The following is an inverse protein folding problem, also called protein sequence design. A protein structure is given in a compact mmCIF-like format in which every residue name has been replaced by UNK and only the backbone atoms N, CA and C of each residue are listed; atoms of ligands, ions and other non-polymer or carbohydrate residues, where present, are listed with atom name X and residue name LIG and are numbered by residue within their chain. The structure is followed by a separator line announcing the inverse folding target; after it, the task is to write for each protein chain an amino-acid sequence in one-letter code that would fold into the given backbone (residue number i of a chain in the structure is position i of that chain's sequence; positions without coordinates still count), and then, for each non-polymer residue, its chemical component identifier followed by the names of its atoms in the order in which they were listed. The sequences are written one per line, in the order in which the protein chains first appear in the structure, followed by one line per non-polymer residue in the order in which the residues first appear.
data_IF_483083179119
#
_entry.id   IF_483083179119
#
_cell.length_a   1.000
_cell.length_b   1.000
_cell.length_c   1.000
_cell.angle_alpha   90.00
_cell.angle_beta   90.00
_cell.angle_gamma   90.00
#
_symmetry.space_group_name_H-M   'P 1'
#
loop_
_entity.id
_entity.type
_entity.pdbx_description
1 polymer ?
#
# COMPACT_ATOMS: atom_id res chain seq x y z
N UNK A 1 35.35 6.51 31.41
CA UNK A 1 34.87 6.17 30.33
C UNK A 1 35.96 7.28 29.22
N UNK A 2 37.15 6.52 28.26
CA UNK A 2 36.90 7.64 27.09
C UNK A 2 35.71 7.69 26.70
N UNK A 3 35.41 9.40 26.72
CA UNK A 3 34.34 9.94 25.79
C UNK A 3 34.42 9.46 24.08
N UNK A 4 33.68 8.81 23.51
CA UNK A 4 33.54 9.05 22.11
C UNK A 4 33.37 9.55 21.64
N UNK A 5 33.83 9.75 20.42
CA UNK A 5 34.36 10.79 19.14
C UNK A 5 32.77 11.26 18.81
N UNK A 6 31.53 10.50 18.89
CA UNK A 6 30.06 10.78 18.58
C UNK A 6 29.15 11.07 19.74
N UNK A 7 29.61 10.91 20.96
CA UNK A 7 29.14 11.45 22.52
C UNK A 7 28.06 12.81 22.43
N UNK A 8 26.62 12.46 22.30
CA UNK A 8 26.09 13.96 22.69
C UNK A 8 26.68 14.91 23.65
N UNK A 9 26.45 15.71 23.48
CA UNK A 9 26.41 17.11 24.80
C UNK A 9 25.53 16.59 25.83
N UNK A 10 26.09 16.99 26.93
CA UNK A 10 25.95 16.67 28.49
C UNK A 10 23.74 17.58 28.06
N UNK A 11 23.27 16.60 29.08
CA UNK A 11 21.33 16.60 28.76
C UNK A 11 20.72 18.59 28.68
N UNK A 12 21.75 19.21 29.56
CA UNK A 12 21.60 20.47 29.70
C UNK A 12 22.15 21.52 28.33
N UNK A 13 23.04 20.94 27.68
CA UNK A 13 23.32 21.45 26.49
C UNK A 13 22.98 21.23 25.37
N UNK A 14 21.78 20.40 25.22
CA UNK A 14 21.73 20.05 24.10
C UNK A 14 20.51 21.04 22.95
N UNK A 15 20.49 21.33 22.08
CA UNK A 15 19.36 21.98 21.73
C UNK A 15 18.15 21.48 21.39
N UNK A 16 17.84 20.76 21.10
CA UNK A 16 16.82 19.67 20.61
C UNK A 16 16.01 18.47 21.14
N UNK A 17 17.17 17.71 21.65
CA UNK A 17 17.42 16.24 22.20
C UNK A 17 16.89 16.98 23.43
N UNK A 18 15.54 16.25 24.51
CA UNK A 18 14.86 16.76 25.78
C UNK A 18 13.76 17.43 25.83
N UNK A 19 13.89 18.41 25.03
CA UNK A 19 12.91 19.54 24.96
C UNK A 19 11.97 20.20 24.44
N UNK A 20 11.03 20.01 25.24
CA UNK A 20 9.68 20.52 24.47
C UNK A 20 9.21 21.67 22.77
N UNK A 21 9.19 20.63 22.07
CA UNK A 21 9.21 21.25 21.04
C UNK A 21 8.25 21.19 19.97
N UNK A 22 7.28 22.28 19.59
CA UNK A 22 6.29 22.50 18.64
C UNK A 22 6.66 21.72 17.37
N UNK A 23 6.25 20.29 17.08
CA UNK A 23 6.53 20.01 15.22
C UNK A 23 6.00 21.13 14.45
N UNK A 24 7.04 21.43 13.65
CA UNK A 24 6.28 21.88 12.35
C UNK A 24 5.39 21.40 11.61
N UNK A 25 5.28 20.28 11.14
CA UNK A 25 4.27 19.82 11.06
C UNK A 25 3.24 19.26 11.37
N UNK A 26 3.22 19.99 12.98
CA UNK A 26 1.98 19.25 13.62
C UNK A 26 0.65 19.97 13.48
N UNK A 27 0.50 21.38 13.50
CA UNK A 27 -0.42 22.34 13.17
C UNK A 27 -1.65 21.60 11.64
N UNK A 28 -0.48 21.17 10.97
CA UNK A 28 -1.48 20.85 9.44
C UNK A 28 -1.93 19.43 9.67
N UNK A 29 -1.19 18.74 10.26
CA UNK A 29 -1.73 17.61 10.67
C UNK A 29 -2.82 17.43 11.73
N UNK A 30 -2.80 17.97 12.99
CA UNK A 30 -4.17 17.93 13.65
C UNK A 30 -5.43 18.95 13.26
N UNK A 31 -4.95 19.91 12.41
CA UNK A 31 -5.52 20.35 11.78
C UNK A 31 -6.99 20.07 10.74
N UNK A 32 -6.57 18.42 9.99
CA UNK A 32 -6.84 18.07 9.16
C UNK A 32 -6.19 19.29 7.58
N UNK A 33 -5.65 19.74 7.99
CA UNK A 33 -5.23 20.47 6.42
C UNK A 33 -4.06 20.21 5.55
N UNK A 34 -3.54 18.65 6.68
CA UNK A 34 -2.55 17.94 5.71
C UNK A 34 -3.08 17.00 4.78
N UNK A 35 -2.72 17.11 3.39
CA UNK A 35 -3.10 16.15 2.37
C UNK A 35 -2.33 15.26 2.01
N UNK A 36 -2.12 14.13 1.97
CA UNK A 36 -2.01 12.79 2.04
C UNK A 36 -2.12 12.72 0.49
N UNK A 37 -1.26 11.50 -0.05
CA UNK A 37 -1.36 10.48 -0.68
C UNK A 37 -2.77 9.96 -1.17
N UNK A 38 -3.16 9.39 -0.24
CA UNK A 38 -5.28 9.42 -0.65
C UNK A 38 -5.95 10.39 -0.96
N UNK A 39 -5.60 11.85 -0.68
CA UNK A 39 -6.64 12.70 -1.25
C UNK A 39 -6.37 13.36 -2.44
N UNK A 40 -5.07 12.54 -3.35
CA UNK A 40 -4.70 13.25 -4.29
C UNK A 40 -5.69 12.56 -5.25
N UNK A 41 -6.31 13.58 -6.16
CA UNK A 41 -7.25 12.60 -7.08
C UNK A 41 -6.73 13.61 -8.78
N UNK A 42 -6.09 13.05 -9.56
CA UNK A 42 -5.96 13.32 -11.01
C UNK A 42 -6.80 12.95 -12.23
N UNK A 43 -6.55 13.98 -12.90
CA UNK A 43 -7.50 14.09 -14.31
C UNK A 43 -7.31 12.68 -14.86
N UNK A 44 -8.36 11.43 -15.29
CA UNK A 44 -7.80 10.47 -15.95
C UNK A 44 -7.01 9.40 -14.93
N UNK A 45 -6.94 9.25 -13.48
CA UNK A 45 -6.44 8.43 -12.40
C UNK A 45 -7.14 7.20 -12.57
N UNK A 46 -6.55 6.10 -12.51
CA UNK A 46 -7.54 4.68 -12.02
C UNK A 46 -6.96 3.73 -10.87
N UNK A 47 -7.40 3.53 -10.26
CA UNK A 47 -7.46 3.05 -9.08
C UNK A 47 -7.23 1.56 -8.78
N UNK A 48 -6.24 1.46 -8.46
CA UNK A 48 -5.68 -0.09 -8.41
C UNK A 48 -6.32 -1.20 -7.17
N UNK A 49 -6.36 -2.13 -6.96
CA UNK A 49 -6.96 -3.39 -5.96
C UNK A 49 -5.87 -4.22 -6.67
N UNK A 50 -5.73 -4.81 -5.39
CA UNK A 50 -4.29 -6.58 -5.51
C UNK A 50 -5.63 -7.94 -4.94
N UNK A 51 -5.78 -8.72 -5.84
CA UNK A 51 -6.01 -9.81 -4.97
C UNK A 51 -4.92 -10.56 -4.67
N UNK A 52 -4.78 -10.69 -2.96
CA UNK A 52 -3.93 -11.49 -2.38
C UNK A 52 -4.37 -12.85 -1.67
N UNK A 53 -3.10 -13.60 -1.47
CA UNK A 53 -3.80 -14.91 -1.19
C UNK A 53 -4.40 -15.16 0.19
N UNK A 54 -5.06 -15.83 0.33
CA UNK A 54 -5.58 -15.91 1.58
C UNK A 54 -5.02 -16.98 2.72
N UNK A 55 -4.00 -17.60 1.92
CA UNK A 55 -3.73 -18.86 2.54
C UNK A 55 -2.25 -18.22 3.16
N UNK A 56 -1.78 -18.65 4.37
CA UNK A 56 -0.04 -18.59 4.67
C UNK A 56 0.62 -19.30 3.80
N UNK A 57 0.25 -20.46 3.38
CA UNK A 57 1.68 -21.06 2.24
C UNK A 57 0.15 -21.85 1.15
N UNK A 58 0.24 -21.41 -0.10
CA UNK A 58 -0.49 -22.10 -1.27
C UNK A 58 0.23 -22.46 -2.30
N UNK A 59 -0.15 -23.67 -3.29
CA UNK A 59 0.28 -23.40 -5.10
C UNK A 59 -0.72 -23.05 -5.84
N UNK A 60 -0.25 -22.40 -6.68
CA UNK A 60 -1.55 -21.40 -7.38
C UNK A 60 -1.84 -22.66 -8.51
N UNK A 61 -3.07 -23.16 -8.36
CA UNK A 61 -3.49 -23.91 -9.64
C UNK A 61 -3.65 -23.42 -11.03
N UNK A 62 -4.64 -22.68 -10.66
CA UNK A 62 -5.01 -22.48 -11.92
C UNK A 62 -5.76 -20.95 -11.56
N UNK A 63 -6.24 -19.68 -12.16
CA UNK A 63 -6.20 -18.26 -12.15
C UNK A 63 -7.46 -17.87 -13.39
N UNK A 64 -8.80 -17.21 -13.06
CA UNK A 64 -9.64 -17.03 -14.02
C UNK A 64 -10.18 -15.64 -13.59
N UNK A 65 -9.74 -14.69 -14.77
CA UNK A 65 -9.79 -13.60 -14.95
C UNK A 65 -10.80 -12.96 -15.71
N UNK A 66 -11.73 -13.42 -16.20
CA UNK A 66 -12.23 -13.26 -16.93
C UNK A 66 -13.69 -12.78 -16.83
N UNK A 67 -14.40 -12.71 -15.54
CA UNK A 67 -15.08 -12.18 -14.98
C UNK A 67 -14.65 -10.67 -14.86
N UNK A 68 -13.62 -10.46 -14.12
CA UNK A 68 -13.12 -8.82 -13.84
C UNK A 68 -12.75 -8.50 -15.45
N UNK A 69 -12.03 -8.93 -16.60
CA UNK A 69 -11.84 -8.10 -17.53
C UNK A 69 -13.17 -8.02 -18.49
N UNK A 70 -14.44 -8.35 -18.11
CA UNK A 70 -15.37 -7.92 -18.66
C UNK A 70 -16.28 -6.98 -17.77
N UNK A 71 -15.66 -6.56 -16.40
CA UNK A 71 -16.28 -5.46 -15.74
C UNK A 71 -16.44 -4.04 -16.63
N UNK A 72 -17.28 -3.00 -16.83
CA UNK A 72 -17.00 -2.06 -17.39
C UNK A 72 -16.36 -1.34 -16.60
N UNK A 73 -14.97 -0.21 -16.78
CA UNK A 73 -14.57 0.66 -15.94
C UNK A 73 -13.40 -0.22 -15.78
N UNK A 74 -12.69 -1.17 -15.96
CA UNK A 74 -12.04 -1.74 -15.62
C UNK A 74 -10.60 -1.62 -16.73
N UNK A 75 -9.68 -1.52 -16.60
CA UNK A 75 -8.49 -1.14 -17.51
C UNK A 75 -7.47 -1.68 -18.04
N UNK A 76 -7.50 -2.61 -16.54
CA UNK A 76 -6.08 -3.51 -16.67
C UNK A 76 -6.46 -4.79 -15.70
N UNK A 77 -5.94 -5.67 -16.16
CA UNK A 77 -6.13 -7.42 -15.14
C UNK A 77 -5.11 -7.89 -15.42
N UNK A 78 -4.24 -8.30 -14.43
CA UNK A 78 -2.82 -8.98 -14.72
C UNK A 78 -2.14 -9.56 -13.53
N UNK A 79 -2.08 -10.58 -14.34
CA UNK A 79 -1.46 -11.75 -13.15
C UNK A 79 0.22 -11.47 -12.77
N UNK A 80 0.06 -11.61 -11.58
CA UNK A 80 1.61 -10.92 -11.06
C UNK A 80 2.18 -12.58 -11.05
N UNK A 81 1.65 -13.69 -9.99
CA UNK A 81 1.77 -15.10 -9.93
C UNK A 81 1.08 -15.98 -10.40
N UNK A 82 1.85 -16.73 -11.33
CA UNK A 82 0.89 -17.14 -12.29
C UNK A 82 0.23 -19.23 -11.59
N UNK A 83 0.24 -19.80 -12.90
CA UNK A 83 -0.09 -21.00 -12.07
C UNK A 83 1.24 -22.09 -12.03
N UNK A 84 1.39 -22.63 -10.92
CA UNK A 84 2.70 -23.29 -10.73
C UNK A 84 3.38 -23.01 -9.68
N UNK A 85 2.90 -21.57 -9.23
CA UNK A 85 4.63 -20.73 -8.60
C UNK A 85 3.70 -21.16 -6.81
N UNK A 86 4.44 -21.36 -6.05
CA UNK A 86 4.22 -21.34 -4.60
C UNK A 86 4.77 -19.95 -3.82
N UNK A 87 3.67 -19.71 -3.38
CA UNK A 87 2.93 -18.82 -2.19
C UNK A 87 3.52 -18.88 -0.83
N UNK A 88 4.38 -18.15 -0.23
CA UNK A 88 4.83 -18.62 1.50
C UNK A 88 4.48 -17.43 2.06
N UNK A 89 3.61 -16.18 2.17
CA UNK A 89 2.95 -16.09 3.01
C UNK A 89 1.29 -15.51 2.71
N UNK A 90 0.52 -15.03 3.73
CA UNK A 90 -0.76 -14.54 3.67
C UNK A 90 -0.99 -13.28 3.01
N UNK A 91 -1.64 -12.73 1.69
CA UNK A 91 -1.04 -11.67 1.52
C UNK A 91 -0.52 -11.22 -0.11
N UNK A 92 0.57 -12.34 -0.03
CA UNK A 92 1.08 -12.26 -1.38
C UNK A 92 0.26 -12.12 -2.74
N UNK A 93 0.74 -11.12 -3.35
CA UNK A 93 -0.01 -10.63 -4.64
C UNK A 93 -0.14 -11.21 -5.83
N UNK A 94 -1.31 -12.02 -5.86
CA UNK A 94 -2.00 -13.12 -6.71
C UNK A 94 -1.88 -11.92 -8.37
N UNK A 95 -2.81 -11.12 -8.20
CA UNK A 95 -3.05 -10.58 -9.38
C UNK A 95 -3.68 -8.67 -9.17
N UNK A 96 -3.12 -7.96 -10.00
CA UNK A 96 -3.33 -7.09 -10.36
C UNK A 96 -4.69 -6.15 -11.10
N UNK A 97 -5.63 -5.73 -10.35
CA UNK A 97 -6.52 -4.92 -11.68
C UNK A 97 -6.53 -3.35 -11.27
N UNK A 98 -6.42 -2.64 -12.27
CA UNK A 98 -7.29 -1.26 -12.30
C UNK A 98 -8.12 -0.92 -12.61
N UNK A 99 -8.97 0.72 -12.34
CA UNK A 99 -10.04 0.92 -12.89
C UNK A 99 -10.57 2.24 -12.72
N UNK A 100 -11.55 2.73 -13.67
CA UNK A 100 -11.74 4.14 -13.40
C UNK A 100 -11.95 4.90 -12.28
N UNK A 101 -12.44 3.74 -11.00
CA UNK A 101 -13.19 3.77 -9.78
C UNK A 101 -12.84 3.09 -9.01
N UNK A 102 -12.66 3.20 -7.56
CA UNK A 102 -11.96 2.32 -6.70
C UNK A 102 -13.01 1.24 -6.51
N UNK A 103 -14.33 1.44 -6.33
CA UNK A 103 -15.20 0.39 -6.40
C UNK A 103 -15.45 -0.34 -7.51
N UNK A 104 -15.00 -0.38 -8.30
CA UNK A 104 -14.69 -0.91 -9.61
C UNK A 104 -13.74 -1.97 -9.68
N UNK A 105 -12.85 -1.26 -9.17
CA UNK A 105 -11.17 -2.27 -8.33
C UNK A 105 -11.73 -3.09 -7.73
N UNK A 106 -12.23 -2.88 -6.72
CA UNK A 106 -12.93 -3.61 -5.83
C UNK A 106 -13.50 -4.84 -6.15
N UNK A 107 -14.72 -4.57 -6.74
CA UNK A 107 -15.53 -5.54 -7.79
C UNK A 107 -15.10 -6.72 -8.43
N UNK A 108 -14.10 -5.47 -9.18
CA UNK A 108 -13.26 -6.43 -10.16
C UNK A 108 -12.81 -7.57 -9.41
N UNK A 109 -11.73 -7.42 -8.06
CA UNK A 109 -10.94 -8.15 -7.90
C UNK A 109 -11.73 -9.47 -7.09
N UNK A 110 -12.93 -9.12 -6.32
CA UNK A 110 -13.94 -10.07 -5.97
C UNK A 110 -14.95 -11.25 -7.12
N UNK A 111 -14.38 -10.99 -8.34
CA UNK A 111 -14.59 -11.83 -9.36
C UNK A 111 -13.34 -12.90 -9.88
N UNK A 112 -12.25 -12.60 -9.82
CA UNK A 112 -11.53 -13.19 -9.77
C UNK A 112 -11.80 -14.75 -9.18
N UNK A 113 -11.34 -15.82 -9.50
CA UNK A 113 -11.09 -17.04 -8.79
C UNK A 113 -9.26 -17.43 -9.01
N UNK A 114 -9.13 -18.51 -7.83
CA UNK A 114 -7.71 -18.37 -7.72
C UNK A 114 -8.22 -20.01 -6.85
#
# INVERSE_FOLDING_TARGET
MPKCKYDWPEAGERRHIGKRISRLDGPAKSSGRAKYSYDINLPGMLYAKLLGCPYAHAKIVSIDTSAAEKLPGVKVVRVVQGPGTEIQWEGDEIVAVAAVTEEIAEDAVRRIKV
#
